data_IF_454996782523
#
_entry.id   IF_454996782523
#
_cell.length_a   1.000
_cell.length_b   1.000
_cell.length_c   1.000
_cell.angle_alpha   90.00
_cell.angle_beta   90.00
_cell.angle_gamma   90.00
#
_symmetry.space_group_name_H-M   'P 1'
#
loop_
_entity.id
_entity.type
_entity.pdbx_description
1 polymer ?
#
# COMPACT_ATOMS: atom_id res chain seq x y z
N UNK A 1 7.46 14.22 -32.87
CA UNK A 1 7.19 14.57 -31.73
C UNK A 1 5.64 15.49 -31.31
N UNK A 2 4.81 15.24 -31.89
CA UNK A 2 3.31 16.00 -31.47
C UNK A 2 2.57 14.38 -31.77
N UNK A 3 2.61 13.80 -30.75
CA UNK A 3 1.35 12.83 -30.33
C UNK A 3 0.05 13.21 -29.67
N UNK A 4 -0.88 12.71 -29.75
CA UNK A 4 -2.10 13.44 -29.23
C UNK A 4 -2.89 11.96 -28.64
N UNK A 5 -2.50 11.86 -27.40
CA UNK A 5 -2.66 10.54 -26.57
C UNK A 5 -4.28 11.47 -26.15
N UNK A 6 -4.95 10.23 -26.02
CA UNK A 6 -6.38 9.99 -25.40
C UNK A 6 -6.19 9.13 -24.39
N UNK A 7 -5.90 9.14 -22.81
CA UNK A 7 -6.44 8.04 -21.80
C UNK A 7 -7.59 8.02 -21.87
N UNK A 8 -7.94 6.58 -22.07
CA UNK A 8 -9.34 6.19 -21.21
C UNK A 8 -9.33 4.73 -20.70
N UNK A 9 -10.09 5.03 -19.61
CA UNK A 9 -10.11 4.00 -18.36
C UNK A 9 -10.96 2.68 -18.77
N UNK A 10 -9.55 1.93 -18.71
CA UNK A 10 -10.46 0.57 -19.37
C UNK A 10 -10.66 -0.19 -18.37
N UNK A 11 -11.93 -0.88 -18.39
CA UNK A 11 -12.47 -1.75 -17.32
C UNK A 11 -11.82 -3.09 -17.46
N UNK A 12 -11.29 -3.23 -16.04
CA UNK A 12 -10.61 -4.72 -15.87
C UNK A 12 -12.28 -5.74 -15.61
N UNK A 13 -11.90 -6.57 -16.49
CA UNK A 13 -13.24 -7.73 -15.93
C UNK A 13 -12.99 -8.41 -14.80
N UNK A 14 -12.24 -8.10 -13.99
CA UNK A 14 -12.52 -8.48 -12.47
C UNK A 14 -13.43 -8.83 -11.90
N UNK A 15 -14.07 -7.88 -11.57
CA UNK A 15 -14.97 -7.25 -10.52
C UNK A 15 -16.44 -8.19 -11.11
N UNK A 16 -16.19 -7.89 -12.53
CA UNK A 16 -17.16 -9.00 -12.96
C UNK A 16 -17.30 -10.27 -12.83
N UNK A 17 -15.93 -11.02 -12.96
CA UNK A 17 -15.64 -12.08 -12.82
C UNK A 17 -15.95 -12.60 -11.31
N UNK A 18 -15.32 -11.63 -10.28
CA UNK A 18 -16.14 -12.39 -8.94
C UNK A 18 -17.36 -11.47 -8.80
N UNK A 19 -18.12 -11.57 -9.60
CA UNK A 19 -19.72 -10.86 -9.14
C UNK A 19 -19.92 -9.93 -8.08
N UNK A 20 -19.05 -9.21 -7.77
CA UNK A 20 -19.28 -8.01 -7.24
C UNK A 20 -19.84 -6.74 -7.91
N UNK A 21 -21.42 -7.08 -8.33
CA UNK A 21 -21.84 -6.25 -8.96
C UNK A 21 -22.32 -4.77 -8.54
N UNK A 22 -22.26 -4.61 -7.16
CA UNK A 22 -22.16 -3.57 -6.10
C UNK A 22 -21.28 -2.49 -5.88
N UNK A 23 -19.65 -3.09 -6.04
CA UNK A 23 -18.64 -2.51 -6.29
C UNK A 23 -17.93 -2.79 -7.76
N UNK A 24 -18.74 -3.32 -8.92
CA UNK A 24 -18.46 -3.14 -10.26
C UNK A 24 -17.46 -1.70 -10.59
N UNK A 25 -17.11 -0.91 -9.64
CA UNK A 25 -16.23 0.20 -9.90
C UNK A 25 -14.89 -0.43 -8.43
N UNK A 26 -14.92 -1.07 -8.34
CA UNK A 26 -13.58 -2.13 -7.29
C UNK A 26 -12.34 -0.83 -7.90
N UNK A 27 -11.94 0.16 -7.04
CA UNK A 27 -11.30 1.50 -7.91
C UNK A 27 -10.41 0.75 -8.20
N UNK A 28 -9.74 1.16 -9.38
CA UNK A 28 -8.38 0.75 -9.64
C UNK A 28 -7.22 1.45 -8.61
N UNK A 29 -6.80 0.50 -8.19
CA UNK A 29 -6.21 0.48 -6.64
C UNK A 29 -4.65 -0.11 -7.16
N UNK A 30 -3.22 0.14 -6.92
CA UNK A 30 -2.04 -0.11 -7.50
C UNK A 30 -1.61 -1.08 -6.59
N UNK A 31 -2.18 -1.22 -5.62
CA UNK A 31 -2.09 -2.63 -4.90
C UNK A 31 -2.96 -3.58 -4.02
N UNK A 32 -2.58 -4.64 -3.80
CA UNK A 32 -3.96 -5.96 -3.00
C UNK A 32 -4.47 -5.02 -1.63
N UNK A 33 -3.48 -4.25 -1.08
CA UNK A 33 -3.63 -3.69 -0.09
C UNK A 33 -4.63 -2.48 -0.26
N UNK A 34 -4.60 -1.92 -1.06
CA UNK A 34 -5.69 -0.42 -1.52
C UNK A 34 -6.77 -1.02 -1.50
N UNK A 35 -7.14 -1.88 -2.34
CA UNK A 35 -8.21 -3.03 -2.45
C UNK A 35 -8.75 -3.03 -1.72
N UNK A 36 -8.20 -4.03 -0.67
CA UNK A 36 -8.70 -4.17 1.06
C UNK A 36 -8.94 -2.97 1.46
N UNK A 37 -8.66 -2.10 1.85
CA UNK A 37 -8.95 -0.97 2.39
C UNK A 37 -10.19 -0.26 1.93
N UNK A 38 -10.06 0.19 0.55
CA UNK A 38 -11.16 0.38 0.11
C UNK A 38 -12.48 -0.16 0.00
N UNK A 39 -12.35 -1.78 -0.15
CA UNK A 39 -13.48 -2.77 0.39
C UNK A 39 -13.99 -2.21 1.43
N UNK A 40 -13.53 -2.18 2.42
CA UNK A 40 -13.42 -2.58 3.90
C UNK A 40 -14.33 -0.91 4.54
N UNK A 41 -13.63 0.22 4.11
CA UNK A 41 -14.73 1.39 3.58
C UNK A 41 -15.92 1.32 3.42
N UNK A 42 -15.72 0.66 2.26
CA UNK A 42 -17.27 0.17 1.41
C UNK A 42 -18.12 -0.42 2.32
N UNK A 43 -17.69 -1.09 2.61
CA UNK A 43 -18.15 -1.89 3.51
C UNK A 43 -18.92 -1.26 5.05
N UNK A 44 -18.27 -0.15 5.71
CA UNK A 44 -18.44 0.36 6.34
C UNK A 44 -18.26 0.15 7.56
N UNK A 45 -17.07 -0.87 7.84
CA UNK A 45 -16.00 -0.80 9.10
C UNK A 45 -15.34 0.26 9.56
N UNK A 46 -15.37 0.48 10.95
CA UNK A 46 -15.40 1.45 11.54
C UNK A 46 -13.58 1.56 11.93
N UNK A 47 -12.90 0.61 11.84
CA UNK A 47 -11.55 0.97 12.31
C UNK A 47 -10.94 0.01 10.87
N UNK A 48 -9.91 0.56 10.62
CA UNK A 48 -8.75 -0.36 9.40
C UNK A 48 -7.87 -0.75 10.32
N UNK A 49 -6.88 -1.84 10.42
CA UNK A 49 -5.36 -2.08 10.99
C UNK A 49 -4.77 -2.84 9.48
N UNK A 50 -3.55 -2.09 9.67
CA UNK A 50 -2.69 -2.67 8.84
C UNK A 50 -1.67 -3.24 9.64
N UNK A 51 -1.51 -4.61 8.65
CA UNK A 51 -0.11 -5.33 9.53
C UNK A 51 0.25 -6.13 7.96
N UNK A 52 1.69 -6.07 8.16
CA UNK A 52 2.60 -6.34 7.30
C UNK A 52 2.37 -5.93 6.07
N UNK A 53 1.88 -4.26 6.68
CA UNK A 53 2.39 -3.10 5.35
C UNK A 53 3.63 -2.07 5.72
N UNK A 54 4.64 -2.91 5.40
CA UNK A 54 5.87 -2.88 5.81
C UNK A 54 6.32 -1.63 4.54
N UNK A 55 6.24 -1.31 3.34
CA UNK A 55 6.33 -0.33 2.62
C UNK A 55 7.81 0.08 2.45
N UNK A 56 8.42 -1.04 3.01
CA UNK A 56 10.12 -0.86 3.65
C UNK A 56 10.91 -1.71 3.09
N UNK A 57 12.25 -1.82 3.07
CA UNK A 57 13.13 -3.25 3.14
C UNK A 57 13.54 -3.33 4.76
N UNK A 58 13.64 -4.67 4.83
CA UNK A 58 14.27 -4.90 5.90
C UNK A 58 16.09 -4.78 6.58
N UNK A 59 16.40 -4.59 7.90
CA UNK A 59 17.91 -4.29 8.09
C UNK A 59 18.83 -5.11 7.51
N UNK A 60 18.45 -6.25 7.06
CA UNK A 60 19.29 -6.91 6.16
C UNK A 60 19.34 -6.57 4.77
N UNK A 61 18.15 -5.89 4.26
CA UNK A 61 18.39 -5.26 2.83
C UNK A 61 17.36 -6.19 2.02
N UNK A 62 16.47 -7.46 3.10
CA UNK A 62 15.35 -8.23 1.67
C UNK A 62 14.27 -7.21 1.58
N UNK A 63 13.87 -7.50 0.50
CA UNK A 63 12.57 -6.75 0.03
C UNK A 63 11.26 -7.44 0.18
N UNK A 64 11.55 -8.61 0.79
CA UNK A 64 10.23 -9.66 0.72
C UNK A 64 10.54 -10.43 1.99
N UNK A 65 9.75 -11.52 2.67
CA UNK A 65 9.59 -12.32 3.53
C UNK A 65 10.60 -13.71 2.80
N UNK A 66 11.23 -14.45 3.65
CA UNK A 66 12.60 -15.66 3.77
C UNK A 66 11.41 -16.69 3.21
N UNK A 67 10.32 -16.61 2.78
CA UNK A 67 9.28 -17.99 2.21
C UNK A 67 8.75 -17.70 0.70
N UNK A 68 9.11 -16.20 0.29
CA UNK A 68 9.22 -15.81 -0.85
C UNK A 68 9.20 -16.64 -1.70
N UNK A 69 8.28 -16.94 -2.80
CA UNK A 69 8.81 -18.01 -4.01
C UNK A 69 9.76 -17.35 -4.74
N UNK A 70 10.07 -16.37 -4.91
CA UNK A 70 11.10 -15.25 -6.18
C UNK A 70 12.38 -14.73 -5.49
N UNK A 71 12.40 -15.45 -4.17
CA UNK A 71 13.49 -15.06 -2.71
C UNK A 71 13.11 -13.90 -1.96
N UNK A 72 13.84 -13.65 -1.00
CA UNK A 72 13.70 -12.36 -0.07
C UNK A 72 14.34 -11.48 -0.77
N UNK A 73 15.22 -11.44 -1.72
CA UNK A 73 15.89 -10.03 -2.52
C UNK A 73 15.58 -9.93 -3.60
N UNK A 74 14.25 -10.24 -4.52
CA UNK A 74 14.18 -10.32 -5.10
C UNK A 74 13.48 -8.69 -5.91
N UNK A 75 13.59 -8.06 -4.96
CA UNK A 75 13.04 -6.31 -5.86
C UNK A 75 14.43 -5.73 -4.53
N UNK A 76 15.73 -6.40 -4.41
CA UNK A 76 16.07 -5.60 -3.33
C UNK A 76 17.29 -4.38 -4.28
N UNK A 77 17.30 -4.42 -5.49
CA UNK A 77 18.11 -3.82 -6.33
C UNK A 77 17.33 -3.76 -7.66
N UNK A 78 16.30 -3.81 -7.58
CA UNK A 78 15.17 -3.07 -8.99
C UNK A 78 15.39 -1.49 -8.67
N UNK A 79 15.51 -1.19 -7.32
CA UNK A 79 15.03 0.39 -7.21
C UNK A 79 16.38 0.79 -6.52
N UNK A 80 16.23 2.30 -7.20
CA UNK A 80 17.31 2.91 -5.87
C UNK A 80 16.47 3.42 -4.71
N UNK A 81 17.40 2.84 -3.62
CA UNK A 81 16.84 3.00 -2.21
C UNK A 81 16.98 4.32 -1.75
N UNK A 82 15.75 4.82 -1.41
CA UNK A 82 15.64 6.80 -0.86
C UNK A 82 15.09 5.73 0.60
N UNK A 83 15.33 6.83 1.24
CA UNK A 83 15.04 6.97 3.12
C UNK A 83 13.43 7.77 2.98
N UNK A 84 13.16 7.05 3.88
CA UNK A 84 11.65 7.81 4.82
C UNK A 84 11.44 7.64 6.51
N UNK A 85 11.02 8.20 6.74
CA UNK A 85 10.25 7.81 8.08
C UNK A 85 9.94 6.21 8.56
N UNK A 86 10.95 5.80 9.59
CA UNK A 86 10.28 4.96 10.12
C UNK A 86 9.24 4.66 10.96
N UNK A 87 8.59 3.58 11.26
CA UNK A 87 7.59 3.59 12.22
C UNK A 87 7.95 4.04 13.77
N UNK A 88 7.06 4.83 14.46
CA UNK A 88 7.27 5.59 15.92
C UNK A 88 8.37 6.76 15.71
N UNK A 89 8.65 7.33 14.35
CA UNK A 89 8.94 8.86 13.55
C UNK A 89 10.10 8.96 14.34
N UNK A 90 11.02 7.91 14.73
CA UNK A 90 12.71 9.05 15.10
C UNK A 90 13.58 8.24 14.35
N UNK A 91 13.25 7.62 13.60
CA UNK A 91 13.93 6.81 12.65
C UNK A 91 13.83 6.67 11.08
N UNK A 92 15.29 7.03 10.27
CA UNK A 92 14.77 6.60 8.91
C UNK A 92 14.65 5.25 8.43
N UNK A 93 14.23 5.10 7.42
CA UNK A 93 13.76 3.54 7.27
C UNK A 93 14.59 3.37 5.18
N UNK A 94 15.21 2.37 4.61
CA UNK A 94 14.93 1.98 3.08
C UNK A 94 13.94 1.80 3.06
N UNK A 95 13.38 2.61 1.38
CA UNK A 95 12.25 2.35 1.10
C UNK A 95 12.84 2.69 -0.70
N UNK A 96 11.61 2.54 -1.73
CA UNK A 96 11.78 2.57 -3.08
C UNK A 96 10.14 3.45 -3.46
N UNK A 97 10.60 3.99 -4.45
CA UNK A 97 9.67 5.29 -5.16
C UNK A 97 7.94 4.57 -5.16
N UNK A 98 7.70 3.09 -5.60
CA UNK A 98 6.59 2.59 -5.80
C UNK A 98 6.10 2.25 -4.27
N UNK A 99 7.03 2.11 -3.41
CA UNK A 99 6.61 2.27 -2.11
C UNK A 99 6.22 3.10 -1.28
N UNK A 100 6.66 4.61 -1.86
CA UNK A 100 6.29 5.83 -1.27
C UNK A 100 4.85 6.00 -1.71
N UNK A 101 4.70 6.03 -3.48
CA UNK A 101 3.59 6.30 -4.05
C UNK A 101 2.37 5.23 -3.12
N UNK A 102 2.53 3.77 -3.33
CA UNK A 102 2.22 2.70 -2.17
C UNK A 102 1.28 3.73 -0.67
N UNK A 103 1.78 4.18 0.06
CA UNK A 103 1.95 4.67 1.06
C UNK A 103 1.38 6.19 0.78
N UNK A 104 1.35 6.62 0.41
CA UNK A 104 0.90 7.88 0.10
C UNK A 104 -0.96 7.92 -0.64
N UNK A 105 -1.13 7.03 -1.06
CA UNK A 105 -2.32 6.58 -1.44
C UNK A 105 -2.95 5.96 -0.42
N UNK A 106 -2.53 5.17 0.82
CA UNK A 106 -3.30 4.69 1.31
C UNK A 106 -3.37 5.91 2.30
N UNK A 107 -2.19 6.88 3.02
CA UNK A 107 -2.45 8.20 3.47
C UNK A 107 -3.84 9.10 2.89
N UNK A 108 -3.80 9.26 1.47
CA UNK A 108 -4.91 9.73 0.77
C UNK A 108 -6.38 9.29 1.34
N UNK A 109 -6.22 8.20 1.22
CA UNK A 109 -7.78 7.44 1.93
C UNK A 109 -7.82 7.55 3.21
N UNK A 110 -6.74 7.68 4.25
CA UNK A 110 -7.54 7.51 5.33
C UNK A 110 -7.94 9.20 5.37
N UNK A 111 -7.37 10.35 4.87
CA UNK A 111 -7.54 11.48 4.88
C UNK A 111 -9.02 11.98 4.11
N UNK A 112 -9.10 11.10 3.47
CA UNK A 112 -10.49 11.44 2.42
C UNK A 112 -11.84 10.86 3.28
N UNK A 113 -11.22 9.71 3.27
CA UNK A 113 -12.46 8.79 4.03
C UNK A 113 -12.52 8.98 6.13
N UNK A 114 -12.12 9.70 6.59
CA UNK A 114 -11.89 10.06 7.60
C UNK A 114 -12.32 8.73 9.09
N UNK A 115 -11.44 7.94 8.48
CA UNK A 115 -11.59 6.65 8.65
C UNK A 115 -10.38 6.42 10.46
N UNK A 116 -10.74 6.11 11.53
CA UNK A 116 -9.60 5.48 11.98
C UNK A 116 -8.80 4.43 11.98
N UNK A 117 -7.58 4.36 11.19
CA UNK A 117 -6.72 4.09 10.94
C UNK A 117 -5.42 2.87 12.02
N UNK A 118 -4.96 2.11 11.92
CA UNK A 118 -3.73 1.96 12.90
C UNK A 118 -2.91 0.97 12.02
N UNK A 119 -1.68 1.55 12.16
CA UNK A 119 -0.52 0.79 11.60
C UNK A 119 0.02 -0.12 12.57
N UNK A 120 0.33 -1.51 12.43
CA UNK A 120 0.32 -2.48 13.55
C UNK A 120 1.96 -2.86 13.19
N UNK A 121 2.65 -2.61 12.18
CA UNK A 121 3.65 -2.36 11.54
C UNK A 121 5.04 -1.89 11.83
N UNK A 122 5.57 -2.57 13.42
CA UNK A 122 6.62 -1.82 13.86
C UNK A 122 7.98 -1.95 13.25
N UNK A 123 8.43 -2.92 11.96
CA UNK A 123 9.54 -2.64 11.08
C UNK A 123 9.31 -2.22 9.58
N UNK A 124 8.32 -1.51 9.66
CA UNK A 124 7.81 -0.80 8.43
C UNK A 124 8.22 1.14 8.58
N UNK A 125 7.46 1.53 7.32
CA UNK A 125 7.22 2.95 6.91
C UNK A 125 6.67 3.38 7.88
N UNK A 126 6.74 4.78 8.83
CA UNK A 126 5.36 5.70 8.95
C UNK A 126 4.22 5.35 7.80
N UNK A 127 3.19 5.45 8.41
CA UNK A 127 2.02 5.89 7.43
C UNK A 127 1.33 7.00 8.43
N UNK A 128 1.33 8.22 7.97
CA UNK A 128 0.59 9.36 8.34
C UNK A 128 -0.80 9.23 8.41
N UNK A 129 -1.29 9.95 9.58
CA UNK A 129 -2.79 9.66 9.32
C UNK A 129 -3.11 8.17 10.14
N UNK A 130 -2.20 6.92 10.42
CA UNK A 130 -2.73 6.21 11.34
C UNK A 130 -2.06 6.11 12.93
N UNK A 131 -3.08 5.59 13.58
CA UNK A 131 -2.44 5.72 15.43
C UNK A 131 -1.60 4.43 15.09
N UNK A 132 -0.24 4.59 15.67
CA UNK A 132 0.68 3.38 15.88
C UNK A 132 0.36 2.32 16.70
N UNK A 133 0.48 1.20 16.84
CA UNK A 133 0.26 0.02 18.04
C UNK A 133 0.57 -0.88 17.82
N UNK A 134 1.45 -1.70 18.49
CA UNK A 134 2.05 -2.86 18.60
C UNK A 134 1.13 -3.75 17.75
N UNK A 135 1.31 -4.82 17.14
CA UNK A 135 0.37 -6.26 16.77
C UNK A 135 0.44 -7.31 17.78
#
# INVERSE_FOLDING_TARGET
RNRKYLIIPRYLYFPIYIKLKYFDFLYNTPSVAHMACYLSLHLNHKNIIFIGQDLAYAENGNSHPDDYQNSANYESQMYEHILTEAYGGKKEIKTHEVWIFFKQILEAMIIKYHITTYNCTEGGARIEGTIEKPF
#
